data_IF_256926124848
#
_entry.id   IF_256926124848
#
_cell.length_a   1.000
_cell.length_b   1.000
_cell.length_c   1.000
_cell.angle_alpha   90.00
_cell.angle_beta   90.00
_cell.angle_gamma   90.00
#
_symmetry.space_group_name_H-M   'P 1'
#
loop_
_entity.id
_entity.type
_entity.pdbx_description
1 polymer ?
#
# COMPACT_ATOMS: atom_id res chain seq x y z
N UNK A 1 -6.38 17.03 -15.51
CA UNK A 1 -6.59 15.43 -15.81
C UNK A 1 -5.29 14.54 -15.99
N UNK A 2 -4.90 13.75 -14.75
CA UNK A 2 -3.32 13.12 -15.29
C UNK A 2 -4.31 11.77 -16.12
N UNK A 3 -3.84 11.62 -17.02
CA UNK A 3 -3.95 10.50 -17.56
C UNK A 3 -3.84 9.29 -17.62
N UNK A 4 -3.52 8.05 -16.69
CA UNK A 4 -3.12 6.80 -16.53
C UNK A 4 -3.36 6.17 -17.93
N UNK A 5 -2.74 5.38 -18.65
CA UNK A 5 -3.02 4.55 -19.49
C UNK A 5 -3.30 3.27 -19.12
N UNK A 6 -4.27 2.69 -18.25
CA UNK A 6 -4.44 1.50 -18.32
C UNK A 6 -4.45 0.73 -19.76
N UNK A 7 -4.10 -0.58 -19.76
CA UNK A 7 -4.19 -1.84 -20.78
C UNK A 7 -5.81 -2.38 -20.77
N UNK A 8 -6.19 -2.76 -22.05
CA UNK A 8 -7.28 -3.46 -22.16
C UNK A 8 -7.90 -4.06 -21.22
N UNK A 9 -7.04 -4.78 -21.15
CA UNK A 9 -7.43 -5.81 -19.95
C UNK A 9 -8.18 -5.58 -18.51
N UNK A 10 -7.48 -4.66 -18.38
CA UNK A 10 -6.93 -3.79 -16.49
C UNK A 10 -8.05 -2.77 -17.11
N UNK A 11 -8.60 -2.03 -17.90
CA UNK A 11 -9.87 -1.50 -18.29
C UNK A 11 -10.79 -2.07 -17.79
N UNK A 12 -11.38 -3.27 -18.47
CA UNK A 12 -12.48 -3.79 -18.71
C UNK A 12 -12.56 -4.77 -17.30
N UNK A 13 -11.52 -4.99 -16.80
CA UNK A 13 -11.84 -5.49 -15.64
C UNK A 13 -12.31 -4.64 -14.15
N UNK A 14 -11.58 -3.12 -14.47
CA UNK A 14 -12.53 -2.29 -13.81
C UNK A 14 -13.57 -1.65 -13.96
N UNK A 15 -14.32 -1.52 -15.27
CA UNK A 15 -15.68 -1.57 -15.58
C UNK A 15 -16.27 -2.25 -14.85
N UNK A 16 -16.43 -3.65 -15.10
CA UNK A 16 -16.92 -4.50 -14.86
C UNK A 16 -17.06 -4.74 -13.38
N UNK A 17 -15.79 -4.43 -12.73
CA UNK A 17 -16.08 -3.91 -10.78
C UNK A 17 -16.81 -3.01 -10.45
N UNK A 18 -16.67 -1.98 -11.60
CA UNK A 18 -17.57 -0.86 -11.16
C UNK A 18 -19.15 -0.81 -11.30
N UNK A 19 -19.16 -1.45 -12.72
CA UNK A 19 -20.78 -1.90 -12.41
C UNK A 19 -21.47 -3.10 -11.71
N UNK A 20 -20.56 -3.89 -10.94
CA UNK A 20 -20.92 -4.59 -10.21
C UNK A 20 -21.32 -4.39 -8.58
N UNK A 21 -20.05 -3.23 -8.18
CA UNK A 21 -20.56 -2.32 -6.60
C UNK A 21 -21.37 -1.28 -6.95
N UNK A 22 -21.54 -0.86 -8.03
CA UNK A 22 -21.97 0.25 -8.24
C UNK A 22 -20.91 1.73 -7.72
N UNK A 23 -20.22 2.10 -7.63
CA UNK A 23 -18.93 2.75 -7.48
C UNK A 23 -18.56 3.24 -8.92
N UNK A 24 -17.92 4.81 -8.67
CA UNK A 24 -17.09 5.14 -9.47
C UNK A 24 -16.14 4.52 -9.95
N UNK A 25 -15.29 4.13 -11.40
CA UNK A 25 -14.45 3.96 -11.73
C UNK A 25 -12.65 4.33 -11.20
N UNK A 26 -12.96 5.96 -10.74
CA UNK A 26 -12.34 6.66 -10.44
C UNK A 26 -11.77 6.54 -8.91
N UNK A 27 -13.04 5.74 -8.15
CA UNK A 27 -12.51 5.79 -6.69
C UNK A 27 -12.32 4.56 -6.79
N UNK A 28 -12.11 2.97 -7.00
CA UNK A 28 -11.97 1.87 -7.29
C UNK A 28 -10.29 2.14 -7.94
N UNK A 29 -10.06 2.96 -9.00
CA UNK A 29 -8.82 3.03 -9.14
C UNK A 29 -8.36 3.90 -8.30
N UNK A 30 -8.64 4.96 -7.67
CA UNK A 30 -7.99 5.75 -6.30
C UNK A 30 -7.45 4.70 -5.24
N UNK A 31 -8.43 4.05 -5.16
CA UNK A 31 -8.33 2.83 -3.83
C UNK A 31 -7.26 1.87 -4.25
N UNK A 32 -7.18 1.09 -5.30
CA UNK A 32 -6.28 0.28 -5.49
C UNK A 32 -4.76 1.04 -6.03
N UNK A 33 -4.74 2.09 -6.37
CA UNK A 33 -3.31 2.69 -6.70
C UNK A 33 -3.08 2.97 -5.14
N UNK A 34 -3.47 3.63 -4.17
CA UNK A 34 -3.37 3.91 -2.65
C UNK A 34 -2.96 2.75 -2.38
N UNK A 35 -3.73 1.57 -2.18
CA UNK A 35 -3.38 0.29 -1.12
C UNK A 35 -1.91 -0.17 -1.85
N UNK A 36 -2.17 -0.17 -3.24
CA UNK A 36 -0.44 -0.78 -3.71
C UNK A 36 0.72 0.60 -2.92
N UNK A 37 0.31 1.62 -3.25
CA UNK A 37 1.59 2.37 -2.19
C UNK A 37 1.94 2.07 -1.19
N UNK A 38 0.75 1.52 -0.24
CA UNK A 38 1.10 1.60 1.06
C UNK A 38 1.54 0.13 1.05
N UNK A 39 1.52 -0.82 0.52
CA UNK A 39 2.30 -2.27 0.46
C UNK A 39 3.50 -1.86 -0.10
N UNK A 40 3.87 -0.93 -0.79
CA UNK A 40 4.69 -0.97 -1.54
C UNK A 40 6.12 0.05 -0.58
N UNK A 41 5.17 0.87 0.11
CA UNK A 41 5.94 1.40 1.63
C UNK A 41 6.35 0.49 2.80
N UNK A 42 5.27 -0.65 2.39
CA UNK A 42 5.27 -1.55 4.22
C UNK A 42 7.03 -2.26 3.63
N UNK A 43 6.69 -2.70 2.32
CA UNK A 43 8.22 -3.65 1.71
C UNK A 43 9.48 -2.86 1.72
N UNK A 44 8.87 -1.56 1.66
CA UNK A 44 10.77 -0.54 1.54
C UNK A 44 10.84 -0.34 3.24
N UNK A 45 9.86 -0.37 4.46
CA UNK A 45 10.10 0.00 5.36
C UNK A 45 11.05 -1.78 6.19
N UNK A 46 10.36 -2.57 5.07
CA UNK A 46 10.90 -3.86 5.99
C UNK A 46 12.22 -4.25 5.17
N UNK A 47 12.54 -4.33 4.01
CA UNK A 47 13.76 -3.73 3.92
C UNK A 47 15.04 -3.36 3.88
N UNK A 48 14.23 -1.78 4.71
CA UNK A 48 15.47 -0.62 5.46
C UNK A 48 15.69 -1.63 7.31
N UNK A 49 14.40 -2.09 7.47
CA UNK A 49 14.87 -2.68 8.47
C UNK A 49 15.65 -4.21 8.32
N UNK A 50 15.68 -5.09 7.33
CA UNK A 50 16.67 -6.16 7.44
C UNK A 50 17.92 -5.38 7.39
N UNK A 51 18.02 -4.14 6.58
CA UNK A 51 19.64 -3.86 6.47
C UNK A 51 20.50 -3.29 7.44
N UNK A 52 19.47 -2.65 8.80
CA UNK A 52 20.47 -2.62 10.07
C UNK A 52 20.45 -3.55 10.53
N UNK A 53 19.57 -4.81 10.80
CA UNK A 53 19.65 -5.51 11.13
C UNK A 53 20.86 -6.90 11.01
N UNK A 54 21.35 -6.75 9.05
CA UNK A 54 22.05 -7.29 8.73
C UNK A 54 23.39 -6.10 8.77
N UNK A 55 23.29 -5.32 8.94
CA UNK A 55 24.96 -4.56 9.59
C UNK A 55 24.97 -4.76 10.95
N UNK A 56 24.55 -5.56 11.80
CA UNK A 56 24.68 -5.67 13.40
C UNK A 56 23.95 -4.66 13.85
N UNK A 57 22.72 -3.48 13.99
CA UNK A 57 21.91 -2.96 14.34
C UNK A 57 21.07 -3.97 15.20
N UNK A 58 20.61 -3.82 17.05
CA UNK A 58 19.71 -4.47 17.44
C UNK A 58 18.59 -4.61 16.46
N UNK A 59 17.78 -5.50 16.65
CA UNK A 59 16.60 -5.33 16.19
C UNK A 59 15.18 -4.45 17.24
N UNK A 60 14.17 -4.44 17.07
CA UNK A 60 13.54 -3.38 18.03
C UNK A 60 12.84 -4.23 18.70
N UNK A 61 13.11 -3.68 20.10
CA UNK A 61 12.19 -4.68 21.62
C UNK A 61 10.72 -4.50 20.98
N UNK A 62 9.94 -5.32 21.68
CA UNK A 62 8.58 -5.52 22.02
C UNK A 62 7.99 -4.41 22.92
N UNK A 63 8.74 -3.55 23.03
CA UNK A 63 7.70 -2.79 23.52
C UNK A 63 7.98 -1.39 22.32
N UNK A 64 9.27 -1.01 21.82
CA UNK A 64 9.56 -0.13 21.09
C UNK A 64 8.41 -0.29 19.71
N UNK A 65 8.15 -1.87 19.57
CA UNK A 65 7.75 -2.13 18.18
C UNK A 65 6.08 -1.78 18.24
N UNK A 66 5.58 -2.23 19.63
CA UNK A 66 3.91 -1.53 20.33
C UNK A 66 4.00 -0.21 20.24
N UNK A 67 4.69 0.57 20.48
CA UNK A 67 4.81 2.35 20.27
C UNK A 67 4.50 2.24 18.58
N UNK A 68 5.52 1.66 17.84
CA UNK A 68 5.35 2.26 16.17
C UNK A 68 4.01 2.01 15.99
N UNK A 69 3.57 0.14 15.88
CA UNK A 69 2.38 0.26 15.74
C UNK A 69 1.06 0.90 16.06
N UNK A 70 1.24 1.53 17.16
CA UNK A 70 0.07 2.37 17.96
C UNK A 70 -0.17 3.81 16.83
N UNK A 71 1.20 4.42 16.94
CA UNK A 71 1.37 5.19 15.81
C UNK A 71 0.42 5.45 14.42
N UNK A 72 1.20 4.59 13.73
CA UNK A 72 0.22 4.40 12.44
C UNK A 72 -1.49 4.01 12.76
N UNK A 73 -1.89 3.11 13.10
CA UNK A 73 -3.46 2.84 13.71
C UNK A 73 -3.78 4.18 14.30
N UNK A 74 -3.36 5.25 14.71
CA UNK A 74 -3.56 6.43 15.40
C UNK A 74 -3.76 7.16 13.60
N UNK A 75 -3.30 7.29 12.64
CA UNK A 75 -3.21 8.16 11.89
C UNK A 75 -4.26 8.10 10.50
#
# INVERSE_FOLDING_TARGET
>A
MNTHHLDSTTTARLHALARLTGRPESDLLREAVTAYLEDLEDIRATEESLREIESGAKPPTLAELDEYLDRDLAR
#
